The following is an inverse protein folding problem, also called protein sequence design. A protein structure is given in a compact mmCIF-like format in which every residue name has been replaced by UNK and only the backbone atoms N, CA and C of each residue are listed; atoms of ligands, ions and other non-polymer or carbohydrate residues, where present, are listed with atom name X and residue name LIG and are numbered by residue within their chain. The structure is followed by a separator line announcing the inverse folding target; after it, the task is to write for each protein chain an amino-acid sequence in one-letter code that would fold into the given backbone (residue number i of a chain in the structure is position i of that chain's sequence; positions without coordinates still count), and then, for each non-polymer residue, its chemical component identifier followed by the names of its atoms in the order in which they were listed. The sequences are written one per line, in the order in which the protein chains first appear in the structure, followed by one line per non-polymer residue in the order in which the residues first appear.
data_IF_680611879958
#
_entry.id   IF_680611879958
#
_cell.length_a   1.000
_cell.length_b   1.000
_cell.length_c   1.000
_cell.angle_alpha   90.00
_cell.angle_beta   90.00
_cell.angle_gamma   90.00
#
_symmetry.space_group_name_H-M   'P 1'
#
loop_
_entity.id
_entity.type
_entity.pdbx_description
1 polymer ?
#
# COMPACT_ATOMS: atom_id res chain seq x y z
N UNK A 1 84.60 28.10 -17.24
CA UNK A 1 84.56 26.85 -17.96
C UNK A 1 84.20 25.65 -17.26
N UNK A 2 83.07 25.08 -18.07
CA UNK A 2 83.11 23.57 -17.35
C UNK A 2 80.95 23.66 -17.18
N UNK A 3 80.66 22.94 -18.61
CA UNK A 3 79.44 22.73 -18.75
C UNK A 3 79.11 21.58 -17.88
N UNK A 4 78.15 21.37 -17.37
CA UNK A 4 77.27 19.61 -16.66
C UNK A 4 75.99 19.82 -17.39
N UNK A 5 75.86 18.70 -18.34
CA UNK A 5 74.81 18.24 -18.94
C UNK A 5 73.70 17.65 -17.66
N UNK A 6 72.64 17.92 -17.40
CA UNK A 6 71.95 17.22 -16.44
C UNK A 6 71.01 16.60 -17.30
N UNK A 7 71.09 15.13 -17.20
CA UNK A 7 70.09 14.30 -18.07
C UNK A 7 68.63 14.26 -17.56
N UNK A 8 67.61 14.65 -17.93
CA UNK A 8 66.19 14.41 -16.87
C UNK A 8 65.79 13.25 -17.53
N UNK A 9 65.72 12.03 -16.73
CA UNK A 9 65.00 10.94 -16.94
C UNK A 9 63.43 11.17 -16.39
N UNK A 10 62.40 11.13 -17.57
CA UNK A 10 60.89 11.33 -17.78
C UNK A 10 61.08 10.00 -17.10
N UNK A 11 60.03 9.83 -16.34
CA UNK A 11 59.95 8.74 -15.11
C UNK A 11 57.92 8.84 -15.98
N UNK A 12 58.33 7.41 -16.86
CA UNK A 12 56.04 7.43 -17.21
C UNK A 12 55.65 6.73 -16.56
N UNK A 13 54.88 7.25 -15.75
CA UNK A 13 53.48 6.69 -14.48
C UNK A 13 52.44 5.86 -16.33
N UNK A 14 52.97 4.72 -16.00
CA UNK A 14 52.20 3.98 -16.94
C UNK A 14 50.31 3.47 -15.70
N UNK A 15 49.65 4.40 -16.20
CA UNK A 15 48.31 4.51 -16.01
C UNK A 15 47.84 3.27 -15.63
N UNK A 16 48.17 2.00 -14.93
CA UNK A 16 47.37 0.85 -15.38
C UNK A 16 45.50 1.34 -14.76
N UNK A 17 44.72 1.53 -16.26
CA UNK A 17 43.65 1.21 -16.16
C UNK A 17 43.34 -0.20 -16.12
N UNK A 18 42.76 -0.21 -14.82
CA UNK A 18 42.50 -1.87 -14.03
C UNK A 18 41.02 -2.31 -15.23
N UNK A 19 40.98 -2.95 -16.58
CA UNK A 19 39.71 -3.20 -16.60
C UNK A 19 38.76 -3.66 -16.02
N UNK A 20 37.88 -3.02 -15.84
CA UNK A 20 36.60 -3.49 -14.62
C UNK A 20 36.39 -4.91 -15.09
N UNK A 21 36.33 -6.12 -14.32
CA UNK A 21 36.13 -7.18 -14.06
C UNK A 21 34.53 -7.72 -14.67
N UNK A 22 35.04 -8.37 -15.96
CA UNK A 22 33.19 -8.42 -16.57
C UNK A 22 32.57 -9.12 -15.48
N UNK A 23 31.19 -8.96 -15.14
CA UNK A 23 30.19 -9.60 -14.46
C UNK A 23 29.93 -10.99 -14.69
N UNK A 24 29.72 -11.96 -13.90
CA UNK A 24 29.52 -13.44 -14.51
C UNK A 24 28.58 -13.51 -14.09
N UNK A 25 27.90 -14.83 -15.35
CA UNK A 25 26.67 -15.30 -15.77
C UNK A 25 25.90 -15.34 -13.96
N UNK A 26 26.58 -15.66 -13.22
CA UNK A 26 25.65 -16.04 -11.61
C UNK A 26 25.87 -14.76 -11.15
N UNK A 27 26.66 -14.00 -10.97
CA UNK A 27 26.85 -12.38 -10.50
C UNK A 27 25.76 -11.40 -11.42
N UNK A 28 25.43 -11.72 -12.57
CA UNK A 28 24.60 -10.73 -13.28
C UNK A 28 22.88 -11.21 -13.12
N UNK A 29 23.02 -12.44 -12.76
CA UNK A 29 21.77 -13.18 -11.97
C UNK A 29 20.86 -12.27 -10.48
N UNK A 30 21.82 -12.41 -9.65
CA UNK A 30 22.20 -12.04 -8.36
C UNK A 30 21.83 -10.55 -8.52
N UNK A 31 22.62 -9.95 -9.21
CA UNK A 31 22.22 -8.35 -9.72
C UNK A 31 20.85 -7.97 -10.07
N UNK A 32 20.50 -8.62 -11.51
CA UNK A 32 19.41 -8.29 -11.96
C UNK A 32 17.82 -8.77 -11.17
N UNK A 33 17.83 -9.60 -10.24
CA UNK A 33 16.91 -10.46 -9.15
C UNK A 33 16.73 -9.20 -8.32
N UNK A 34 17.69 -8.61 -8.06
CA UNK A 34 17.91 -7.52 -6.54
C UNK A 34 17.32 -6.07 -7.49
N UNK A 35 18.56 -6.15 -8.52
CA UNK A 35 17.41 -4.90 -8.94
C UNK A 35 16.12 -4.79 -9.58
N UNK A 36 15.53 -6.36 -9.68
CA UNK A 36 13.58 -6.40 -10.06
C UNK A 36 13.29 -6.13 -9.24
N UNK A 37 13.74 -7.05 -7.90
CA UNK A 37 12.90 -6.43 -6.32
C UNK A 37 12.99 -5.32 -5.84
N UNK A 38 13.83 -4.31 -6.47
CA UNK A 38 14.11 -3.17 -6.16
C UNK A 38 13.38 -2.42 -6.67
N UNK A 39 12.94 -2.14 -7.82
CA UNK A 39 12.17 -1.60 -9.09
C UNK A 39 10.64 -1.79 -8.71
N UNK A 40 10.15 -3.21 -8.11
CA UNK A 40 9.05 -3.71 -8.40
C UNK A 40 7.78 -2.42 -8.00
N UNK A 41 7.86 -1.88 -6.41
CA UNK A 41 7.26 -1.20 -6.35
C UNK A 41 6.94 -0.02 -6.87
N UNK A 42 7.91 0.60 -7.75
CA UNK A 42 7.89 1.54 -8.45
C UNK A 42 7.37 1.27 -9.84
N UNK A 43 7.34 0.30 -10.49
CA UNK A 43 6.78 -0.07 -11.68
C UNK A 43 5.35 -0.89 -11.91
N UNK A 44 5.35 -1.22 -10.42
CA UNK A 44 3.35 -1.57 -10.04
C UNK A 44 2.82 -0.02 -10.10
N UNK A 45 3.59 0.84 -9.01
CA UNK A 45 2.68 1.94 -9.11
C UNK A 45 2.86 2.75 -9.77
N UNK A 46 3.26 2.77 -10.76
CA UNK A 46 3.47 3.30 -12.12
C UNK A 46 2.32 2.97 -13.12
N UNK A 47 2.38 1.95 -13.08
CA UNK A 47 1.29 0.69 -14.00
C UNK A 47 -0.11 0.56 -13.63
N UNK A 48 -0.73 0.98 -12.31
CA UNK A 48 -1.38 1.11 -11.83
C UNK A 48 -1.98 2.59 -11.64
N UNK A 49 -1.00 3.64 -11.25
CA UNK A 49 -1.40 4.75 -12.09
C UNK A 49 -1.94 5.44 -13.16
N UNK A 50 -1.61 4.67 -14.17
CA UNK A 50 -1.65 5.25 -15.58
C UNK A 50 -3.55 4.41 -15.50
N UNK A 51 -4.23 2.99 -15.02
CA UNK A 51 -5.03 2.39 -15.02
C UNK A 51 -6.20 3.23 -14.78
N UNK A 52 -5.63 3.45 -13.13
CA UNK A 52 -6.46 4.63 -12.69
C UNK A 52 -6.57 5.53 -12.99
N UNK A 53 -6.19 6.69 -13.85
CA UNK A 53 -5.84 8.01 -13.78
C UNK A 53 -6.26 8.22 -15.44
N UNK A 54 -5.98 7.26 -16.77
CA UNK A 54 -6.21 7.52 -17.78
C UNK A 54 -7.87 6.93 -18.01
N UNK A 55 -8.49 7.92 -17.57
CA UNK A 55 -10.47 8.14 -17.81
C UNK A 55 -10.83 9.34 -18.17
N UNK A 56 -11.85 9.39 -18.77
CA UNK A 56 -12.47 10.93 -19.11
C UNK A 56 -13.29 11.29 -17.43
N UNK A 57 -14.04 10.42 -16.90
CA UNK A 57 -14.50 10.32 -15.20
C UNK A 57 -14.16 9.91 -14.22
N UNK A 58 -14.59 10.26 -13.13
CA UNK A 58 -14.12 9.58 -12.26
C UNK A 58 -15.11 8.56 -11.95
N UNK A 59 -15.05 7.02 -11.54
CA UNK A 59 -16.14 6.12 -11.41
C UNK A 59 -15.20 5.17 -10.00
N UNK A 60 -15.74 4.89 -8.81
CA UNK A 60 -15.29 4.51 -7.87
C UNK A 60 -13.75 4.79 -7.36
N UNK A 61 -12.89 3.96 -7.79
CA UNK A 61 -11.54 4.28 -7.52
C UNK A 61 -10.43 4.76 -8.72
N UNK A 62 -11.11 5.10 -9.87
CA UNK A 62 -10.60 5.56 -10.99
C UNK A 62 -11.19 7.26 -10.84
N UNK A 63 -10.07 7.88 -11.39
CA UNK A 63 -10.25 9.36 -11.28
C UNK A 63 -9.42 10.08 -12.40
N UNK A 64 -9.70 10.79 -13.35
CA UNK A 64 -8.74 11.93 -14.05
C UNK A 64 -7.82 12.05 -13.18
N UNK A 65 -6.43 12.19 -13.18
CA UNK A 65 -5.27 13.21 -12.47
C UNK A 65 -5.95 14.04 -12.19
N UNK A 66 -5.55 14.51 -10.63
CA UNK A 66 -5.86 15.81 -9.92
C UNK A 66 -7.87 15.98 -10.07
N UNK A 67 -8.16 14.51 -9.64
CA UNK A 67 -9.45 14.58 -9.40
C UNK A 67 -9.97 13.56 -7.88
N UNK A 68 -10.62 13.66 -7.40
CA UNK A 68 -10.84 12.29 -6.63
C UNK A 68 -12.06 11.42 -6.85
N UNK A 69 -11.41 9.54 -7.15
CA UNK A 69 -12.25 8.82 -6.82
C UNK A 69 -12.94 8.31 -5.68
N UNK A 70 -14.41 8.69 -5.75
CA UNK A 70 -14.81 8.05 -4.61
C UNK A 70 -15.67 7.05 -4.39
N UNK A 71 -15.64 6.05 -3.46
CA UNK A 71 -16.68 4.77 -3.29
C UNK A 71 -17.63 5.24 -2.38
N UNK A 72 -18.50 5.02 -3.23
CA UNK A 72 -20.57 5.69 -1.88
C UNK A 72 -20.39 4.30 -1.49
N UNK A 73 -20.40 2.95 -1.43
CA UNK A 73 -20.85 2.21 -0.36
C UNK A 73 -19.79 1.09 -0.18
N UNK A 74 -20.03 0.40 0.81
CA UNK A 74 -18.81 -0.82 0.88
C UNK A 74 -18.98 -1.86 -0.22
N UNK A 75 -18.43 -2.95 -1.08
CA UNK A 75 -18.47 -3.53 -1.80
C UNK A 75 -19.27 -4.95 -1.32
N UNK A 76 -20.43 -5.25 -2.16
CA UNK A 76 -21.29 -6.28 -2.26
C UNK A 76 -20.73 -7.46 -1.78
N UNK A 77 -21.18 -8.68 -1.60
CA UNK A 77 -20.93 -10.17 -1.05
C UNK A 77 -20.07 -10.83 -2.07
N UNK A 78 -20.49 -10.19 -3.90
CA UNK A 78 -20.56 -10.59 -4.89
C UNK A 78 -19.04 -10.21 -5.47
N UNK A 79 -18.25 -9.05 -4.93
CA UNK A 79 -17.91 -7.99 -4.98
C UNK A 79 -16.04 -9.27 -5.61
N UNK A 80 -14.89 -9.07 -6.56
CA UNK A 80 -14.03 -9.71 -6.48
C UNK A 80 -13.08 -8.89 -7.22
N UNK A 81 -12.92 -7.61 -6.48
CA UNK A 81 -11.80 -6.96 -7.34
C UNK A 81 -10.83 -6.89 -6.85
N UNK A 82 -10.78 -6.33 -5.53
CA UNK A 82 -9.74 -6.27 -4.62
C UNK A 82 -9.86 -7.12 -3.44
N UNK A 83 -8.95 -7.93 -2.89
CA UNK A 83 -8.85 -8.99 -2.07
C UNK A 83 -8.95 -7.98 -0.71
N UNK A 84 -9.54 -8.83 0.33
CA UNK A 84 -9.69 -8.57 1.48
C UNK A 84 -10.88 -7.12 1.48
N UNK A 85 -11.46 -7.06 1.08
CA UNK A 85 -12.28 -5.94 0.99
C UNK A 85 -12.93 -5.01 2.44
N UNK A 86 -12.85 -3.83 2.34
CA UNK A 86 -13.27 -3.36 3.87
C UNK A 86 -14.80 -2.88 3.85
N UNK A 87 -14.94 -2.86 4.56
CA UNK A 87 -16.63 -2.64 5.20
C UNK A 87 -16.69 -2.17 6.66
N UNK A 88 -15.74 -0.58 6.84
CA UNK A 88 -15.16 0.06 7.84
C UNK A 88 -15.70 1.16 7.53
N UNK A 89 -14.54 1.74 6.10
CA UNK A 89 -14.48 2.91 5.58
C UNK A 89 -15.17 3.01 4.00
N UNK A 90 -15.23 4.02 3.47
CA UNK A 90 -15.44 4.81 2.10
C UNK A 90 -14.24 5.33 1.82
N UNK A 91 -14.01 4.82 0.62
CA UNK A 91 -12.34 5.15 -0.18
C UNK A 91 -12.24 6.52 -0.79
N UNK A 92 -11.46 7.38 -1.14
CA UNK A 92 -10.90 8.39 -1.61
C UNK A 92 -9.83 8.18 -2.49
N UNK A 93 -9.94 8.40 -3.42
CA UNK A 93 -8.44 8.10 -4.26
C UNK A 93 -8.21 9.07 -5.44
N UNK A 94 -7.10 9.78 -5.23
CA UNK A 94 -6.64 10.55 -6.00
C UNK A 94 -5.46 10.45 -6.35
N UNK A 95 -4.60 11.28 -7.64
CA UNK A 95 -3.66 10.80 -8.05
C UNK A 95 -3.46 12.47 -8.79
N UNK A 96 -2.05 13.03 -8.12
CA UNK A 96 -1.46 14.49 -8.66
C UNK A 96 -0.16 14.36 -9.40
N UNK A 97 -0.37 15.34 -10.22
CA UNK A 97 1.07 15.74 -10.74
C UNK A 97 1.62 16.90 -10.46
N UNK A 98 2.63 16.66 -9.58
CA UNK A 98 3.26 18.07 -8.92
C UNK A 98 4.58 18.51 -10.05
N UNK A 99 4.76 17.94 -11.15
CA UNK A 99 5.59 18.35 -12.35
C UNK A 99 5.64 19.95 -12.42
N UNK A 100 4.48 20.11 -12.76
CA UNK A 100 4.68 21.79 -12.79
C UNK A 100 5.05 22.54 -11.78
N UNK A 101 4.14 22.38 -10.93
CA UNK A 101 3.43 23.18 -9.39
C UNK A 101 2.90 22.11 -8.51
N UNK A 102 3.05 22.71 -7.19
CA UNK A 102 2.42 22.00 -6.10
C UNK A 102 0.98 22.14 -6.21
N UNK A 103 0.52 20.88 -5.49
CA UNK A 103 -1.18 20.82 -5.41
C UNK A 103 -1.49 20.99 -3.96
N UNK A 104 -2.67 21.54 -3.56
CA UNK A 104 -3.48 21.45 -2.89
C UNK A 104 -4.61 21.00 -2.36
N UNK A 105 -4.63 19.50 -1.22
CA UNK A 105 -5.18 18.92 -0.52
C UNK A 105 -6.09 19.87 0.06
N UNK A 106 -7.75 19.31 0.20
CA UNK A 106 -8.14 20.53 1.11
C UNK A 106 -9.37 19.10 2.18
N UNK A 107 -9.89 19.25 3.25
CA UNK A 107 -10.85 18.23 3.69
C UNK A 107 -11.87 19.72 4.39
N UNK A 108 -12.77 18.92 4.83
CA UNK A 108 -13.60 19.90 5.48
C UNK A 108 -13.71 19.76 6.95
N UNK A 109 -14.56 20.11 7.79
CA UNK A 109 -14.28 19.93 9.24
C UNK A 109 -15.19 18.29 9.15
N UNK A 110 -14.13 17.45 9.65
CA UNK A 110 -14.92 16.45 9.64
C UNK A 110 -15.52 15.39 11.60
N UNK A 111 -15.41 16.56 12.35
CA UNK A 111 -16.01 16.12 13.87
C UNK A 111 -15.38 15.43 14.06
N UNK A 112 -15.65 14.38 15.00
CA UNK A 112 -15.80 13.03 15.90
C UNK A 112 -15.52 11.79 14.63
N UNK A 113 -15.75 12.20 13.12
CA UNK A 113 -15.74 11.12 12.59
C UNK A 113 -14.43 10.92 12.09
N UNK A 114 -13.99 9.41 12.22
CA UNK A 114 -12.62 8.87 12.29
C UNK A 114 -12.28 8.92 10.71
N UNK A 115 -11.04 9.37 10.08
CA UNK A 115 -10.36 9.38 8.92
C UNK A 115 -8.86 9.51 8.54
N UNK A 116 -8.48 9.38 7.96
CA UNK A 116 -7.52 9.25 7.28
C UNK A 116 -6.86 9.40 5.92
N UNK A 117 -6.07 10.29 5.11
CA UNK A 117 -5.46 10.19 3.85
C UNK A 117 -4.18 10.09 3.77
N UNK A 118 -3.50 8.66 4.14
CA UNK A 118 -2.43 8.47 3.86
C UNK A 118 -1.72 8.71 2.05
N UNK A 119 -0.58 9.24 1.97
CA UNK A 119 -0.19 9.76 1.32
C UNK A 119 1.04 9.00 0.80
N UNK A 120 1.30 8.65 -0.46
CA UNK A 120 2.03 7.53 -0.80
C UNK A 120 3.17 8.52 -1.90
N UNK A 121 4.27 8.15 -1.96
CA UNK A 121 5.08 8.14 -3.23
C UNK A 121 5.10 7.28 -4.52
N UNK A 122 5.66 7.63 -5.32
CA UNK A 122 5.78 6.54 -6.20
C UNK A 122 6.48 5.22 -6.11
N UNK A 123 7.05 5.35 -4.77
CA UNK A 123 8.10 4.08 -4.35
C UNK A 123 7.20 3.29 -3.61
N UNK A 124 6.05 4.12 -3.02
CA UNK A 124 5.09 3.51 -1.97
C UNK A 124 4.88 3.46 -0.24
N UNK A 125 5.73 4.24 0.32
CA UNK A 125 6.12 4.09 1.28
C UNK A 125 4.96 5.35 1.82
N UNK A 126 4.58 5.51 3.08
CA UNK A 126 3.67 6.53 3.29
C UNK A 126 4.27 8.04 3.69
N UNK A 127 4.33 8.47 2.61
CA UNK A 127 5.22 10.14 3.32
C UNK A 127 4.82 10.82 4.19
N UNK A 128 2.96 10.71 4.29
CA UNK A 128 2.23 11.60 5.39
C UNK A 128 0.99 10.94 5.53
N UNK A 129 0.46 11.49 6.26
CA UNK A 129 -0.53 10.70 7.27
C UNK A 129 -1.87 11.52 7.82
N UNK A 130 -2.60 12.83 6.54
CA UNK A 130 -3.15 13.61 7.12
C UNK A 130 -4.56 12.60 7.68
N UNK A 131 -4.79 12.79 9.12
CA UNK A 131 -5.98 12.41 9.91
C UNK A 131 -6.39 12.79 11.13
N UNK A 132 -7.43 12.13 11.64
CA UNK A 132 -7.69 11.64 13.02
C UNK A 132 -6.25 11.91 14.16
N UNK A 133 -5.70 10.36 13.37
CA UNK A 133 -4.61 10.91 14.41
C UNK A 133 -3.84 11.87 14.61
N UNK A 134 -3.19 12.92 13.38
CA UNK A 134 -2.23 13.45 13.04
C UNK A 134 -2.56 14.95 12.74
N UNK A 135 -4.12 15.13 13.12
CA UNK A 135 -4.63 16.26 12.67
C UNK A 135 -5.79 16.51 13.53
N UNK A 136 -6.51 15.79 14.17
CA UNK A 136 -7.65 16.00 14.35
C UNK A 136 -8.74 16.20 13.43
N UNK A 137 -9.76 16.68 14.32
CA UNK A 137 -11.18 16.66 12.90
C UNK A 137 -11.61 17.78 12.17
N UNK A 138 -10.53 18.69 12.57
CA UNK A 138 -10.77 20.52 11.91
C UNK A 138 -10.36 20.24 10.58
N UNK A 139 -10.89 21.54 9.62
CA UNK A 139 -10.57 21.05 8.80
C UNK A 139 -9.13 21.93 8.31
N UNK A 140 -8.55 21.41 7.34
CA UNK A 140 -7.27 21.48 7.06
C UNK A 140 -6.86 21.46 5.44
N UNK A 141 -5.71 22.09 5.14
CA UNK A 141 -4.98 22.74 3.70
C UNK A 141 -3.73 21.47 4.26
N UNK A 142 -3.29 20.96 2.82
CA UNK A 142 -2.02 20.43 3.05
C UNK A 142 -1.34 20.81 1.77
N UNK A 143 -0.24 21.52 1.44
CA UNK A 143 0.46 21.72 0.22
C UNK A 143 1.07 20.81 0.04
N UNK A 144 1.26 20.01 -0.97
CA UNK A 144 1.69 18.81 -1.72
C UNK A 144 2.93 19.55 -2.64
N UNK A 145 4.14 19.68 -1.89
CA UNK A 145 4.97 20.02 -2.81
C UNK A 145 6.56 18.98 -3.79
N UNK A 146 6.15 19.06 -4.59
CA UNK A 146 7.32 18.35 -5.17
C UNK A 146 8.96 18.26 -5.79
N UNK A 147 9.60 17.48 -6.03
CA UNK A 147 10.95 17.53 -5.93
C UNK A 147 11.48 18.97 -6.50
N UNK A 148 12.05 19.21 -5.56
CA UNK A 148 12.93 20.54 -5.61
C UNK A 148 12.35 21.97 -5.18
N UNK A 149 10.85 21.91 -5.30
CA UNK A 149 10.40 23.23 -5.00
C UNK A 149 10.71 23.90 -3.68
N UNK A 150 10.81 25.37 -4.01
CA UNK A 150 11.47 26.20 -3.09
C UNK A 150 10.55 27.38 -2.60
N UNK A 151 8.98 27.21 -2.78
CA UNK A 151 8.57 28.33 -3.01
C UNK A 151 7.71 28.42 -1.57
N UNK A 152 7.34 29.89 -0.99
CA UNK A 152 6.71 29.88 0.07
C UNK A 152 5.47 28.87 0.07
N UNK A 153 5.38 28.63 1.20
CA UNK A 153 3.95 27.57 2.46
C UNK A 153 3.27 29.09 2.34
N UNK A 154 2.01 28.86 2.20
CA UNK A 154 0.98 29.33 2.38
C UNK A 154 0.41 29.84 3.86
N UNK A 155 -0.05 30.69 4.54
CA UNK A 155 -0.53 30.71 6.06
C UNK A 155 -1.14 30.03 5.85
N UNK A 156 -1.44 29.36 7.19
CA UNK A 156 -2.55 28.32 7.01
C UNK A 156 -2.74 26.95 6.65
N UNK A 157 -1.25 26.35 6.04
CA UNK A 157 -1.61 25.31 4.95
C UNK A 157 -0.10 24.15 5.77
N UNK A 158 -0.47 23.22 5.94
CA UNK A 158 0.93 22.48 6.00
C UNK A 158 1.33 21.66 5.10
N UNK A 159 3.02 21.52 5.02
CA UNK A 159 3.40 21.65 4.19
C UNK A 159 3.80 19.53 4.26
N UNK A 160 3.91 18.75 2.06
CA UNK A 160 4.29 17.70 2.62
C UNK A 160 5.23 17.84 1.67
N UNK A 161 6.42 17.57 1.50
CA UNK A 161 7.50 17.10 0.79
C UNK A 161 7.29 15.54 -0.08
N UNK A 162 7.37 15.83 -1.38
CA UNK A 162 6.88 14.97 -2.01
C UNK A 162 7.87 14.30 -3.08
N UNK A 163 8.66 13.18 -2.59
CA UNK A 163 10.52 13.18 -2.80
C UNK A 163 9.97 12.57 -4.47
N UNK A 164 8.84 12.09 -5.01
CA UNK A 164 8.59 11.73 -6.62
C UNK A 164 7.64 12.88 -7.04
N UNK A 165 7.71 13.09 -8.62
CA UNK A 165 6.91 14.01 -9.21
C UNK A 165 5.07 13.42 -9.31
N UNK A 166 4.56 12.22 -9.12
CA UNK A 166 2.99 11.87 -9.01
C UNK A 166 3.36 11.34 -7.46
N UNK A 167 2.17 11.83 -6.58
CA UNK A 167 2.04 11.24 -5.15
C UNK A 167 0.06 10.78 -5.65
N UNK A 168 0.19 9.57 -4.72
CA UNK A 168 -1.22 9.30 -4.19
C UNK A 168 -1.44 9.44 -3.02
N UNK A 169 -2.91 9.61 -3.35
CA UNK A 169 -3.77 9.89 -1.66
C UNK A 169 -4.91 8.75 -1.60
N UNK A 170 -4.68 7.91 -0.91
CA UNK A 170 -5.76 6.86 -0.20
C UNK A 170 -6.54 7.10 0.67
N UNK A 171 -7.50 8.25 0.91
CA UNK A 171 -8.42 8.34 1.37
C UNK A 171 -9.46 7.22 2.22
N UNK A 172 -9.29 7.44 3.78
CA UNK A 172 -10.62 6.34 4.42
C UNK A 172 -11.52 7.28 4.95
N UNK A 173 -12.64 7.12 5.15
CA UNK A 173 -13.40 7.78 5.47
C UNK A 173 -14.46 6.96 6.40
N UNK A 174 -14.56 6.61 7.29
CA UNK A 174 -15.40 5.58 8.42
C UNK A 174 -17.42 5.96 8.11
N UNK A 175 -16.84 4.36 8.25
CA UNK A 175 -18.92 4.70 7.41
C UNK A 175 -19.35 3.52 8.36
N UNK A 176 -20.54 3.46 8.86
CA UNK A 176 -21.20 2.60 9.73
C UNK A 176 -22.28 1.26 8.59
N UNK A 177 -22.30 1.73 7.45
CA UNK A 177 -22.76 0.75 6.30
C UNK A 177 -24.33 1.03 6.95
N UNK A 178 -25.04 2.51 7.07
CA UNK A 178 -26.52 2.32 7.21
C UNK A 178 -26.85 3.42 5.91
N UNK A 179 -27.97 3.58 5.10
CA UNK A 179 -28.35 4.78 4.04
C UNK A 179 -27.95 5.97 4.56
N UNK A 180 -28.38 6.30 5.94
CA UNK A 180 -27.82 7.44 6.08
C UNK A 180 -26.94 7.82 6.45
N UNK A 181 -25.39 7.02 7.06
CA UNK A 181 -24.44 7.01 7.35
C UNK A 181 -23.52 7.55 6.17
N UNK A 182 -23.82 6.51 4.93
CA UNK A 182 -23.47 6.66 3.40
C UNK A 182 -23.54 7.96 2.96
N UNK A 183 -24.64 8.23 3.43
CA UNK A 183 -25.36 10.13 2.63
C UNK A 183 -24.16 11.06 3.11
N UNK A 184 -24.16 10.69 4.53
CA UNK A 184 -23.39 11.74 5.47
C UNK A 184 -22.03 11.90 4.73
N UNK A 185 -21.37 10.57 4.57
CA UNK A 185 -20.10 10.34 4.54
C UNK A 185 -20.04 10.82 2.82
N UNK A 186 -20.61 10.61 1.86
CA UNK A 186 -20.35 11.21 0.38
C UNK A 186 -20.80 12.81 0.39
N UNK A 187 -21.47 12.97 1.63
CA UNK A 187 -21.50 14.52 1.74
C UNK A 187 -20.13 14.95 2.17
N UNK A 188 -19.35 14.56 2.84
CA UNK A 188 -17.95 15.09 3.34
C UNK A 188 -17.22 14.69 2.33
N UNK A 189 -17.53 13.59 1.22
CA UNK A 189 -16.20 13.20 0.28
C UNK A 189 -16.34 14.35 -1.25
N UNK A 190 -17.86 15.11 -1.14
CA UNK A 190 -18.16 15.85 -2.07
C UNK A 190 -17.58 16.65 -1.94
N UNK A 191 -16.63 17.73 -0.69
CA UNK A 191 -16.20 18.64 -0.12
C UNK A 191 -14.61 18.13 -0.22
N UNK A 192 -14.06 17.07 -0.02
CA UNK A 192 -12.27 17.24 -0.73
C UNK A 192 -12.51 17.93 -1.71
N UNK A 193 -11.21 18.20 -1.45
CA UNK A 193 -10.93 19.07 -3.12
C UNK A 193 -9.13 19.45 -3.40
N UNK A 194 -8.94 19.34 -4.59
CA UNK A 194 -7.53 19.22 -5.35
C UNK A 194 -7.46 20.24 -6.07
N UNK A 195 -6.55 21.39 -5.95
CA UNK A 195 -6.66 22.34 -7.29
C UNK A 195 -5.21 22.54 -7.12
N UNK A 196 -4.11 22.95 -8.18
CA UNK A 196 -2.92 23.80 -8.32
C UNK A 196 -2.65 24.91 -7.04
N UNK A 197 -1.73 24.68 -6.76
CA UNK A 197 -1.50 25.89 -5.69
C UNK A 197 -1.61 27.35 -6.30
N UNK A 198 -1.47 27.72 -7.53
CA UNK A 198 -1.42 28.93 -8.30
C UNK A 198 -2.89 29.10 -8.57
N UNK A 199 -4.09 28.29 -8.26
CA UNK A 199 -5.37 28.66 -8.42
C UNK A 199 -6.46 28.67 -7.01
N UNK A 200 -5.60 27.91 -6.04
CA UNK A 200 -5.82 27.88 -4.58
C UNK A 200 -6.49 28.74 -4.51
N UNK A 201 -7.82 28.32 -4.17
CA UNK A 201 -8.93 29.91 -3.43
C UNK A 201 -9.37 30.80 -4.57
N UNK A 202 -8.96 30.30 -5.87
CA UNK A 202 -9.42 31.58 -6.88
C UNK A 202 -11.11 30.67 -7.35
N UNK A 203 -11.99 31.58 -6.95
CA UNK A 203 -13.42 31.19 -6.69
C UNK A 203 -13.73 30.66 -8.81
N UNK A 204 -12.74 31.26 -9.93
CA UNK A 204 -13.64 31.11 -11.30
C UNK A 204 -12.41 29.69 -11.75
N UNK A 205 -11.40 29.20 -10.77
CA UNK A 205 -11.08 27.80 -10.87
C UNK A 205 -12.12 26.82 -11.65
N UNK A 206 -11.74 26.37 -12.36
CA UNK A 206 -12.49 25.45 -13.32
C UNK A 206 -11.36 23.92 -13.38
N UNK A 207 -11.35 22.89 -12.89
CA UNK A 207 -10.97 21.85 -13.02
C UNK A 207 -11.23 21.13 -14.17
N UNK A 208 -9.77 20.78 -15.51
CA UNK A 208 -9.91 20.50 -16.82
C UNK A 208 -9.27 18.73 -16.40
N UNK A 209 -9.95 17.67 -16.70
CA UNK A 209 -9.60 16.51 -16.72
C UNK A 209 -8.35 16.69 -18.24
N UNK A 210 -7.22 16.25 -17.76
CA UNK A 210 -6.48 16.12 -19.07
C UNK A 210 -7.01 14.68 -19.99
N UNK A 211 -6.76 14.84 -21.28
CA UNK A 211 -7.86 14.20 -22.04
C UNK A 211 -6.73 12.50 -22.06
N UNK A 212 -7.61 11.49 -22.15
CA UNK A 212 -7.73 10.18 -22.13
C UNK A 212 -6.32 9.76 -23.56
N UNK A 213 -5.13 9.05 -22.96
CA UNK A 213 -4.32 9.07 -24.12
C UNK A 213 -4.59 7.13 -24.19
N UNK A 214 -5.18 6.96 -25.54
CA UNK A 214 -5.30 6.17 -26.25
C UNK A 214 -4.16 4.86 -26.56
N UNK A 215 -3.20 5.36 -26.18
CA UNK A 215 -2.03 4.72 -26.39
C UNK A 215 -1.13 4.66 -24.92
N UNK A 216 -1.96 4.13 -23.96
CA UNK A 216 -0.78 4.69 -22.69
C UNK A 216 0.26 3.68 -22.15
N UNK A 217 0.69 2.71 -22.70
CA UNK A 217 1.88 1.85 -23.30
C UNK A 217 1.37 1.01 -22.50
N UNK A 218 0.03 0.77 -21.56
CA UNK A 218 -0.45 -0.60 -20.77
C UNK A 218 -1.26 -0.65 -21.52
N UNK A 219 -1.78 -2.36 -21.00
CA UNK A 219 -3.18 -3.04 -20.94
C UNK A 219 -3.79 -2.23 -19.88
N UNK A 220 -5.06 -1.56 -20.28
CA UNK A 220 -5.80 -0.89 -19.03
C UNK A 220 -7.01 -1.86 -18.14
N UNK A 221 -7.11 -3.78 -18.85
CA UNK A 221 -7.91 -4.58 -18.37
C UNK A 221 -7.29 -5.44 -17.33
N UNK A 222 -5.88 -5.90 -17.63
CA UNK A 222 -5.14 -6.78 -17.30
C UNK A 222 -4.46 -5.95 -16.03
N UNK A 223 -4.37 -7.24 -14.61
CA UNK A 223 -3.55 -6.86 -13.46
C UNK A 223 -2.10 -6.04 -13.59
N UNK A 224 -2.41 -5.08 -12.90
CA UNK A 224 -0.40 -5.32 -13.02
C UNK A 224 0.42 -5.83 -12.65
N UNK A 225 0.18 -6.60 -12.47
CA UNK A 225 1.24 -8.34 -12.17
C UNK A 225 1.57 -8.79 -13.67
N UNK A 226 0.15 -8.77 -14.15
CA UNK A 226 0.53 -9.39 -15.97
C UNK A 226 1.20 -8.50 -16.55
N UNK A 227 0.68 -7.40 -15.99
CA UNK A 227 1.09 -5.88 -17.15
C UNK A 227 2.55 -6.23 -16.99
N UNK A 228 3.36 -6.08 -15.88
CA UNK A 228 4.67 -6.40 -15.72
C UNK A 228 5.67 -7.50 -16.18
N UNK A 229 4.69 -8.60 -16.03
CA UNK A 229 5.46 -10.01 -16.72
C UNK A 229 5.52 -9.69 -18.17
N UNK A 230 4.40 -9.25 -18.82
CA UNK A 230 4.57 -9.42 -20.47
C UNK A 230 5.39 -7.96 -20.48
N UNK A 231 6.05 -7.40 -20.04
CA UNK A 231 7.22 -6.39 -20.42
C UNK A 231 8.72 -6.93 -20.92
N UNK A 232 8.56 -7.92 -19.98
CA UNK A 232 9.84 -9.19 -19.99
C UNK A 232 10.78 -8.21 -19.64
N UNK A 233 12.31 -9.08 -19.35
CA UNK A 233 13.51 -8.41 -18.51
C UNK A 233 13.84 -7.00 -19.28
N UNK A 234 13.93 -6.89 -20.30
CA UNK A 234 14.53 -5.87 -20.95
C UNK A 234 13.71 -4.65 -21.16
N UNK A 235 12.15 -4.68 -21.21
CA UNK A 235 10.93 -3.81 -20.84
C UNK A 235 11.25 -3.62 -19.81
N UNK A 236 10.81 -4.01 -18.52
CA UNK A 236 11.08 -3.70 -17.51
C UNK A 236 12.04 -3.21 -16.67
N UNK A 237 13.26 -3.21 -17.04
CA UNK A 237 14.81 -2.78 -16.97
C UNK A 237 14.31 -1.00 -17.24
N UNK A 238 14.41 -1.05 -18.95
CA UNK A 238 13.93 0.12 -19.64
C UNK A 238 13.41 1.39 -18.88
N UNK A 239 11.85 0.26 -18.31
CA UNK A 239 11.30 1.42 -17.87
C UNK A 239 10.94 1.98 -16.10
N UNK A 240 12.01 0.88 -15.67
CA UNK A 240 12.57 1.51 -14.46
C UNK A 240 13.43 2.56 -14.26
N UNK A 241 14.33 2.13 -15.70
CA UNK A 241 15.21 3.54 -15.91
C UNK A 241 14.85 4.59 -16.05
N UNK A 242 13.56 4.86 -16.60
CA UNK A 242 13.31 5.85 -17.18
C UNK A 242 12.54 6.91 -16.01
N UNK A 243 11.65 5.97 -15.36
CA UNK A 243 11.03 6.51 -14.05
C UNK A 243 12.00 6.81 -12.85
N UNK A 244 13.26 6.19 -13.33
CA UNK A 244 14.44 6.78 -11.83
C UNK A 244 14.69 8.21 -12.46
N UNK A 245 14.70 8.20 -13.95
CA UNK A 245 14.88 9.38 -14.38
C UNK A 245 14.58 10.76 -14.43
N UNK A 246 12.98 10.51 -14.53
CA UNK A 246 11.91 11.63 -14.32
C UNK A 246 11.14 11.83 -13.33
N UNK A 247 10.96 10.96 -12.88
CA UNK A 247 9.48 10.81 -12.00
C UNK A 247 9.60 9.92 -10.57
N UNK A 248 10.73 9.42 -10.47
CA UNK A 248 11.05 9.14 -9.31
C UNK A 248 12.30 8.86 -8.61
N UNK A 249 13.02 9.66 -8.49
CA UNK A 249 15.04 10.22 -8.64
C UNK A 249 14.97 9.03 -7.43
N UNK A 250 15.94 7.85 -7.35
CA UNK A 250 16.49 6.76 -6.29
C UNK A 250 16.46 7.67 -4.96
N UNK A 251 16.19 7.43 -3.87
CA UNK A 251 16.78 8.10 -2.57
C UNK A 251 18.32 7.73 -2.42
N UNK A 252 19.08 8.58 -1.43
CA UNK A 252 20.62 8.80 -1.07
C UNK A 252 21.00 7.15 -0.31
N UNK A 253 20.32 6.94 0.46
CA UNK A 253 19.87 5.52 0.82
C UNK A 253 20.21 4.42 0.09
N UNK A 254 19.32 4.56 -1.52
CA UNK A 254 19.65 3.51 -2.66
C UNK A 254 20.97 3.76 -2.88
N UNK A 255 21.86 4.28 -2.59
CA UNK A 255 23.07 4.54 -3.76
C UNK A 255 24.28 3.17 -3.75
N UNK A 256 24.08 2.23 -2.91
CA UNK A 256 24.55 1.06 -3.09
C UNK A 256 23.87 -0.22 -3.86
N UNK A 257 22.35 0.17 -3.89
CA UNK A 257 21.57 -0.85 -5.00
C UNK A 257 21.55 -0.10 -6.37
N UNK A 258 21.86 0.86 -6.43
CA UNK A 258 22.51 1.58 -7.81
C UNK A 258 23.76 1.13 -7.84
N UNK A 259 24.85 1.36 -7.70
CA UNK A 259 25.98 1.05 -7.92
C UNK A 259 26.30 -0.54 -8.25
N UNK A 260 25.47 -1.48 -7.85
CA UNK A 260 25.35 -2.80 -7.98
C UNK A 260 24.20 -2.94 -9.33
N UNK A 261 23.06 -2.47 -9.65
CA UNK A 261 22.54 -2.43 -10.87
C UNK A 261 23.26 -1.54 -11.85
N UNK A 262 23.84 -0.98 -11.91
CA UNK A 262 24.70 -0.37 -12.79
C UNK A 262 25.94 -0.57 -13.22
N UNK A 263 26.34 -1.89 -12.86
CA UNK A 263 27.20 -3.39 -13.23
C UNK A 263 26.84 -3.88 -13.96
N UNK A 264 25.45 -4.29 -14.21
CA UNK A 264 24.85 -4.94 -15.60
C UNK A 264 24.00 -3.90 -16.92
N UNK A 265 24.21 -2.82 -16.48
CA UNK A 265 23.98 -1.80 -17.48
C UNK A 265 22.30 -1.20 -17.09
N UNK A 266 22.16 -1.68 -15.80
CA UNK A 266 20.83 -1.07 -14.75
C UNK A 266 20.48 0.26 -14.43
N UNK A 267 20.68 1.45 -15.36
CA UNK A 267 21.16 3.10 -14.56
C UNK A 267 20.08 4.05 -14.69
N UNK A 268 19.87 4.98 -14.08
CA UNK A 268 18.60 6.09 -14.29
C UNK A 268 18.97 6.99 -15.98
N UNK A 269 18.19 7.13 -16.51
CA UNK A 269 17.92 7.94 -17.49
C UNK A 269 19.08 7.50 -18.94
N UNK A 270 19.16 6.08 -18.22
CA UNK A 270 19.96 5.09 -19.80
C UNK A 270 19.50 3.80 -20.18
N UNK A 271 19.07 3.44 -22.02
CA UNK A 271 18.69 2.25 -22.13
C UNK A 271 19.47 1.96 -21.69
N UNK A 272 18.39 0.09 -21.34
CA UNK A 272 19.17 -0.87 -21.12
C UNK A 272 19.65 -1.96 -22.19
N UNK A 273 19.93 -2.95 -22.24
CA UNK A 273 20.00 -3.75 -23.48
C UNK A 273 20.42 -4.97 -23.18
N UNK A 274 20.17 -6.04 -22.88
CA UNK A 274 19.93 -7.07 -22.37
C UNK A 274 20.65 -8.14 -22.90
N UNK A 275 20.92 -8.12 -24.38
CA UNK A 275 21.66 -8.55 -25.42
C UNK A 275 23.32 -8.06 -25.24
N UNK A 276 23.84 -6.63 -24.97
CA UNK A 276 24.77 -6.12 -24.48
C UNK A 276 25.66 -7.01 -23.00
N UNK A 277 24.98 -7.50 -22.38
CA UNK A 277 25.38 -8.75 -21.39
C UNK A 277 26.06 -10.12 -21.66
N UNK A 278 25.91 -10.49 -23.76
CA UNK A 278 26.29 -11.40 -23.95
C UNK A 278 25.13 -12.56 -23.79
N UNK A 279 25.56 -13.37 -24.42
CA UNK A 279 24.14 -14.73 -25.05
C UNK A 279 23.87 -15.34 -23.64
N UNK A 280 25.14 -15.49 -22.89
CA UNK A 280 24.96 -17.02 -21.76
C UNK A 280 23.90 -16.14 -21.11
N UNK A 281 24.25 -14.74 -20.59
CA UNK A 281 23.84 -13.79 -19.68
C UNK A 281 22.35 -13.60 -19.97
N UNK A 282 22.25 -12.89 -21.28
CA UNK A 282 20.58 -12.92 -21.85
C UNK A 282 19.50 -14.13 -21.46
N UNK A 283 20.43 -15.02 -22.27
CA UNK A 283 19.70 -16.52 -22.13
C UNK A 283 19.41 -16.76 -20.58
N UNK A 284 19.91 -17.00 -19.56
CA UNK A 284 19.89 -16.44 -17.80
C UNK A 284 18.96 -15.75 -17.92
N UNK A 285 18.95 -14.70 -17.98
CA UNK A 285 18.22 -13.47 -17.43
C UNK A 285 16.40 -13.53 -18.29
N UNK A 286 16.03 -14.50 -19.24
CA UNK A 286 15.30 -14.35 -20.10
C UNK A 286 13.71 -14.52 -19.11
N UNK A 287 14.03 -15.26 -17.93
CA UNK A 287 12.70 -15.78 -17.36
C UNK A 287 12.62 -15.00 -15.94
N UNK A 288 13.93 -14.05 -15.77
CA UNK A 288 13.78 -13.31 -14.38
C UNK A 288 12.48 -12.73 -13.90
N UNK A 289 11.50 -12.14 -15.25
CA UNK A 289 10.04 -11.44 -14.46
C UNK A 289 9.45 -12.68 -13.62
N UNK A 290 8.79 -13.58 -14.27
CA UNK A 290 8.22 -14.70 -13.54
C UNK A 290 9.43 -15.08 -12.54
N UNK A 291 10.48 -15.25 -12.11
CA UNK A 291 11.50 -15.80 -11.10
C UNK A 291 10.90 -15.14 -9.74
N UNK A 292 11.06 -13.58 -10.11
CA UNK A 292 11.05 -12.33 -9.44
C UNK A 292 9.70 -12.69 -8.95
N UNK A 293 8.51 -12.95 -9.38
CA UNK A 293 7.16 -13.00 -8.99
C UNK A 293 7.35 -14.13 -7.90
N UNK A 294 7.92 -15.39 -8.37
CA UNK A 294 7.59 -16.56 -7.46
C UNK A 294 8.54 -16.64 -6.23
N UNK A 295 9.47 -15.45 -6.28
CA UNK A 295 10.37 -15.35 -5.42
C UNK A 295 9.42 -13.97 -4.26
N UNK A 296 8.90 -13.35 -4.64
CA UNK A 296 8.22 -12.34 -4.06
C UNK A 296 6.71 -13.36 -3.30
N UNK A 297 6.28 -14.47 -3.85
CA UNK A 297 5.49 -15.18 -3.39
C UNK A 297 5.41 -15.90 -2.20
N UNK A 298 6.88 -16.48 -2.24
CA UNK A 298 7.14 -17.31 -1.13
C UNK A 298 7.80 -16.61 0.36
N UNK A 299 7.75 -15.14 -0.35
CA UNK A 299 8.59 -14.34 1.18
C UNK A 299 6.74 -13.82 1.52
N UNK A 300 5.82 -13.53 0.79
CA UNK A 300 4.64 -12.76 1.09
C UNK A 300 4.01 -13.96 2.03
N UNK A 301 4.06 -15.05 1.92
CA UNK A 301 3.47 -16.40 3.02
C UNK A 301 4.89 -16.21 4.26
N UNK A 302 6.09 -15.63 3.99
CA UNK A 302 6.72 -15.68 5.11
C UNK A 302 6.81 -13.86 6.21
N UNK A 303 5.84 -12.98 5.68
CA UNK A 303 5.92 -11.67 6.05
C UNK A 303 5.52 -11.57 7.42
N UNK A 304 4.81 -11.96 7.48
CA UNK A 304 4.10 -12.06 9.04
C UNK A 304 4.71 -12.29 10.22
N UNK A 305 4.87 -12.25 11.12
CA UNK A 305 4.99 -12.33 12.46
C UNK A 305 4.15 -13.29 13.64
N UNK A 306 3.86 -14.24 13.40
CA UNK A 306 2.99 -14.93 14.63
C UNK A 306 3.07 -14.63 15.73
N UNK A 307 2.10 -14.10 16.90
CA UNK A 307 1.67 -14.17 18.12
C UNK A 307 0.53 -14.66 18.55
N UNK A 308 0.39 -15.55 19.82
CA UNK A 308 -0.65 -16.19 19.86
C UNK A 308 -1.89 -16.31 18.80
N UNK A 309 -1.30 -16.89 18.17
CA UNK A 309 -2.15 -17.81 17.12
C UNK A 309 -2.62 -16.96 15.81
N UNK A 310 -1.65 -15.18 16.02
CA UNK A 310 -2.20 -14.44 15.05
C UNK A 310 -1.20 -13.77 14.17
N UNK A 311 -1.27 -13.76 12.76
CA UNK A 311 -0.60 -13.14 12.24
C UNK A 311 0.04 -12.06 11.81
N UNK A 312 1.00 -10.81 12.06
CA UNK A 312 0.98 -9.51 12.44
C UNK A 312 1.85 -8.61 11.00
N UNK A 313 1.86 -8.19 10.01
CA UNK A 313 2.18 -7.97 9.67
C UNK A 313 2.51 -6.01 9.91
N UNK A 314 3.88 -5.14 9.76
CA UNK A 314 4.09 -4.13 9.74
C UNK A 314 4.61 -3.32 8.61
N UNK A 315 3.53 -2.81 8.39
CA UNK A 315 3.99 -2.35 6.52
C UNK A 315 3.70 -1.00 6.28
N UNK A 316 4.45 -0.39 4.79
CA UNK A 316 3.67 1.75 5.25
C UNK A 316 5.23 2.04 5.22
N UNK A 317 6.11 1.64 5.82
CA UNK A 317 7.58 1.99 6.50
C UNK A 317 8.16 0.58 5.96
N UNK A 318 9.56 1.28 5.16
CA UNK A 318 9.98 0.03 4.10
C UNK A 318 11.61 0.50 4.21
N UNK A 319 11.93 1.44 3.82
CA UNK A 319 13.72 1.98 4.11
C UNK A 319 14.32 1.31 3.14
N UNK A 320 15.03 0.23 3.63
CA UNK A 320 16.17 -0.40 2.56
C UNK A 320 15.63 -2.13 1.97
N UNK A 321 14.83 -2.56 2.61
CA UNK A 321 13.85 -4.10 2.55
C UNK A 321 12.93 -3.68 1.46
N UNK A 322 13.84 -3.61 0.68
CA UNK A 322 12.98 -3.41 -0.95
C UNK A 322 12.34 -5.07 -0.98
N UNK A 323 12.79 -6.25 -0.40
CA UNK A 323 12.21 -7.62 -0.67
C UNK A 323 10.33 -7.32 0.15
N UNK A 324 10.40 -6.44 1.43
CA UNK A 324 9.24 -6.20 1.80
C UNK A 324 8.23 -5.32 1.14
N UNK A 325 9.03 -4.31 0.81
CA UNK A 325 8.37 -3.16 -0.50
C UNK A 325 8.10 -3.92 -1.92
N UNK A 326 8.32 -4.68 -2.08
CA UNK A 326 7.86 -5.04 -3.51
C UNK A 326 7.27 -6.45 -3.03
N UNK A 327 6.92 -7.50 -1.91
CA UNK A 327 6.00 -8.32 -1.70
C UNK A 327 4.38 -7.09 -1.45
N UNK A 328 4.98 -6.09 -0.73
CA UNK A 328 3.02 -5.48 -0.56
C UNK A 328 3.09 -4.97 -2.04
N UNK A 329 3.61 -4.00 -2.74
CA UNK A 329 3.62 -3.81 -3.99
C UNK A 329 2.57 -4.93 -4.70
N UNK A 330 2.93 -6.29 -4.74
CA UNK A 330 2.56 -7.62 -5.29
C UNK A 330 1.21 -8.11 -4.92
N UNK A 331 1.41 -7.86 -3.42
CA UNK A 331 0.19 -8.69 -2.74
C UNK A 331 -1.16 -7.53 -1.89
N UNK A 332 -0.39 -6.83 -1.61
CA UNK A 332 -1.47 -5.96 -0.65
C UNK A 332 -0.71 -3.92 -0.84
N UNK A 333 -0.86 -4.10 -2.35
CA UNK A 333 -0.67 -2.26 -2.67
C UNK A 333 -1.72 -1.33 -2.25
N UNK A 334 -1.60 -0.27 -1.53
CA UNK A 334 -0.87 0.07 -0.70
C UNK A 334 -1.17 0.43 0.87
N UNK A 335 -0.44 -0.13 1.77
CA UNK A 335 -0.63 -0.09 3.34
C UNK A 335 -0.29 1.09 3.50
N UNK A 336 -1.02 0.91 4.93
CA UNK A 336 -1.19 1.87 6.15
C UNK A 336 0.23 1.81 6.95
N UNK A 337 0.72 2.96 7.78
CA UNK A 337 1.85 2.81 8.87
C UNK A 337 0.91 2.00 9.91
N UNK A 338 1.83 1.77 10.45
CA UNK A 338 0.93 0.68 11.79
C UNK A 338 0.15 1.59 12.94
N UNK A 339 0.58 2.82 12.98
CA UNK A 339 0.09 3.86 13.71
C UNK A 339 -1.56 4.13 13.54
N UNK A 340 -1.39 4.30 11.64
CA UNK A 340 -2.63 4.62 11.55
C UNK A 340 -3.89 3.23 11.78
N UNK A 341 -3.37 2.27 11.25
CA UNK A 341 -4.33 0.85 10.91
C UNK A 341 -3.67 -0.43 11.14
N UNK A 342 -3.76 -1.35 11.35
CA UNK A 342 -2.71 -2.69 11.79
C UNK A 342 -3.96 -3.79 11.58
N UNK A 343 -3.75 -4.99 10.83
CA UNK A 343 -4.61 -6.03 10.33
C UNK A 343 -3.97 -7.35 10.59
N UNK A 344 -4.59 -7.60 12.16
CA UNK A 344 -3.82 -9.11 12.49
C UNK A 344 -5.13 -9.86 11.94
N UNK A 345 -4.75 -11.11 11.50
CA UNK A 345 -5.14 -12.28 10.73
C UNK A 345 -4.97 -13.04 11.57
N UNK A 346 -5.60 -14.36 11.95
CA UNK A 346 -5.48 -16.24 11.87
C UNK A 346 -6.57 -16.78 11.39
N UNK A 347 -5.84 -18.28 10.81
CA UNK A 347 -6.36 -19.17 10.07
C UNK A 347 -6.40 -20.66 11.08
N UNK A 348 -6.12 -20.05 12.29
CA UNK A 348 -6.23 -21.42 12.86
C UNK A 348 -6.92 -21.04 14.20
N UNK A 349 -7.23 -22.34 14.85
CA UNK A 349 -7.69 -21.91 16.71
C UNK A 349 -6.42 -22.05 17.68
N UNK A 350 -6.99 -21.85 18.56
CA UNK A 350 -5.81 -22.75 19.73
C UNK A 350 -5.17 -23.79 19.80
N UNK A 351 -5.88 -24.43 18.99
CA UNK A 351 -5.24 -26.15 18.92
C UNK A 351 -4.23 -25.94 17.84
N UNK A 352 -4.16 -24.92 16.76
CA UNK A 352 -3.64 -24.89 15.68
C UNK A 352 -3.72 -25.39 14.82
N UNK A 353 -5.81 -25.86 15.16
CA UNK A 353 -5.99 -26.62 13.92
C UNK A 353 -6.79 -25.53 13.02
N UNK A 354 -6.92 -25.70 11.58
CA UNK A 354 -7.50 -24.56 10.49
C UNK A 354 -9.09 -24.45 10.39
N UNK A 355 -9.32 -23.05 10.64
CA UNK A 355 -10.73 -22.46 11.17
C UNK A 355 -11.28 -23.08 9.87
N UNK A 356 -12.75 -23.69 9.81
CA UNK A 356 -13.23 -23.90 8.42
C UNK A 356 -15.08 -24.11 9.25
N UNK A 357 -16.27 -23.28 8.37
CA UNK A 357 -17.29 -23.68 9.01
C UNK A 357 -17.96 -24.60 9.14
N UNK A 358 -17.33 -25.99 9.02
CA UNK A 358 -18.33 -27.12 9.55
C UNK A 358 -17.92 -27.32 11.04
N UNK A 359 -17.24 -26.29 11.87
CA UNK A 359 -17.02 -26.10 13.22
C UNK A 359 -17.82 -24.99 13.28
N UNK A 360 -18.13 -24.38 15.26
CA UNK A 360 -18.48 -23.26 15.67
C UNK A 360 -16.96 -22.81 16.34
N UNK A 361 -17.24 -21.42 16.54
CA UNK A 361 -16.11 -20.75 17.32
C UNK A 361 -16.40 -19.58 17.99
N UNK A 362 -15.74 -19.30 19.01
CA UNK A 362 -16.05 -18.18 19.86
C UNK A 362 -14.48 -17.43 20.20
N UNK A 363 -14.35 -16.31 19.98
CA UNK A 363 -13.49 -15.13 20.45
C UNK A 363 -13.67 -14.54 21.65
N UNK A 364 -13.52 -14.72 22.79
CA UNK A 364 -13.66 -14.12 23.92
C UNK A 364 -12.41 -13.30 24.72
N UNK A 365 -13.30 -11.74 24.06
CA UNK A 365 -12.64 -10.01 24.83
C UNK A 365 -13.19 -10.58 26.93
N UNK A 366 -12.17 -10.54 27.37
CA UNK A 366 -12.05 -10.15 28.96
C UNK A 366 -12.68 -8.88 29.16
N UNK A 367 -13.58 -8.46 30.38
CA UNK A 367 -13.94 -6.60 30.39
C UNK A 367 -13.17 -6.13 30.57
N UNK A 368 -12.93 -5.03 29.45
CA UNK A 368 -12.07 -4.14 29.24
C UNK A 368 -10.91 -4.14 28.55
N UNK A 369 -10.87 -5.67 28.16
CA UNK A 369 -9.29 -6.00 27.27
C UNK A 369 -9.90 -5.98 25.17
N UNK A 370 -10.66 -5.04 25.21
CA UNK A 370 -11.32 -4.95 23.88
C UNK A 370 -9.97 -4.55 22.98
N UNK A 371 -10.04 -4.41 21.82
CA UNK A 371 -8.96 -3.74 20.99
C UNK A 371 -8.41 -2.44 21.34
N UNK A 372 -7.28 -2.34 21.80
CA UNK A 372 -6.69 -1.05 22.12
C UNK A 372 -6.95 0.11 21.19
N UNK A 373 -8.08 0.25 20.96
CA UNK A 373 -7.20 1.69 19.75
C UNK A 373 -8.10 3.18 20.40
N UNK A 374 -7.76 4.41 19.70
CA UNK A 374 -8.01 5.68 19.50
C UNK A 374 -9.22 5.90 18.89
N UNK A 375 -9.36 5.48 17.47
CA UNK A 375 -10.32 5.25 16.48
C UNK A 375 -11.17 4.02 16.43
N UNK A 376 -11.45 3.21 15.68
CA UNK A 376 -12.47 1.83 16.42
C UNK A 376 -11.79 0.80 15.40
N UNK A 377 -12.59 -0.36 16.25
CA UNK A 377 -11.98 -1.95 15.16
C UNK A 377 -13.00 -2.24 15.16
N UNK A 378 -12.65 -3.50 13.89
CA UNK A 378 -13.70 -4.77 13.32
C UNK A 378 -13.11 -5.63 13.45
N UNK A 379 -14.02 -7.27 13.58
CA UNK A 379 -13.27 -8.25 12.43
C UNK A 379 -14.09 -8.14 11.67
N UNK A 380 -13.73 -8.56 10.40
CA UNK A 380 -14.22 -8.91 9.14
C UNK A 380 -13.65 -10.29 8.90
N UNK A 381 -14.53 -10.84 8.16
CA UNK A 381 -15.05 -12.46 7.89
C UNK A 381 -14.66 -12.83 6.24
N UNK A 382 -13.25 -13.28 6.04
CA UNK A 382 -13.07 -13.56 4.72
C UNK A 382 -13.36 -15.02 4.40
N UNK A 383 -13.75 -15.58 3.65
CA UNK A 383 -13.40 -16.96 2.73
C UNK A 383 -12.32 -17.19 2.13
N UNK A 384 -11.60 -17.87 2.08
CA UNK A 384 -10.31 -17.93 1.76
C UNK A 384 -9.72 -19.39 0.83
N UNK A 385 -10.86 -19.64 0.03
CA UNK A 385 -10.60 -20.66 -0.85
C UNK A 385 -10.21 -20.41 -1.93
N UNK A 386 -10.84 -19.38 -2.66
CA UNK A 386 -11.12 -18.77 -3.86
C UNK A 386 -10.10 -17.16 -4.12
N UNK A 387 -9.88 -16.93 -2.43
CA UNK A 387 -9.23 -15.34 -2.40
C UNK A 387 -9.93 -14.85 -1.43
N UNK A 388 -9.45 -14.21 -0.19
CA UNK A 388 -9.77 -13.59 0.68
C UNK A 388 -11.19 -12.71 0.55
N UNK A 389 -12.24 -13.20 0.49
CA UNK A 389 -14.12 -12.28 -0.07
C UNK A 389 -14.44 -12.62 1.04
N UNK A 390 -15.42 -11.55 0.68
CA UNK A 390 -16.86 -11.16 1.78
C UNK A 390 -17.36 -13.23 1.95
N UNK A 391 -18.29 -13.22 2.89
CA UNK A 391 -18.67 -14.68 2.94
C UNK A 391 -20.67 -14.12 2.33
N UNK A 392 -21.48 -14.14 1.92
CA UNK A 392 -22.40 -13.91 1.69
C UNK A 392 -23.36 -14.43 2.38
N UNK A 393 -23.75 -13.89 2.86
CA UNK A 393 -25.28 -14.10 4.41
C UNK A 393 -26.49 -13.38 4.34
N UNK A 394 -27.42 -13.80 4.92
CA UNK A 394 -28.88 -13.81 5.07
C UNK A 394 -29.04 -12.12 5.80
N UNK A 395 -27.99 -11.94 6.38
CA UNK A 395 -27.81 -10.94 7.27
C UNK A 395 -27.01 -9.59 6.91
N UNK A 396 -26.62 -9.64 5.59
CA UNK A 396 -25.95 -8.61 4.65
C UNK A 396 -24.64 -8.28 5.58
N UNK A 397 -24.22 -8.72 6.71
CA UNK A 397 -22.91 -8.29 8.04
C UNK A 397 -22.09 -9.37 7.53
N UNK A 398 -20.56 -8.31 7.46
CA UNK A 398 -19.35 -8.62 6.62
C UNK A 398 -18.68 -8.66 8.34
N UNK A 399 -18.94 -7.61 8.72
CA UNK A 399 -18.07 -7.29 10.21
C UNK A 399 -18.56 -7.54 11.06
N UNK A 400 -17.91 -7.55 12.41
CA UNK A 400 -18.50 -7.33 13.87
C UNK A 400 -17.80 -6.30 14.29
N UNK A 401 -18.66 -5.48 15.67
CA UNK A 401 -17.37 -4.66 16.13
C UNK A 401 -18.40 -3.77 17.22
N UNK A 402 -17.95 -2.83 17.97
CA UNK A 402 -18.80 -2.39 19.07
C UNK A 402 -20.49 -1.58 18.31
N UNK A 403 -20.43 -0.84 17.16
CA UNK A 403 -21.59 -0.57 16.24
C UNK A 403 -22.74 -1.60 15.99
N UNK A 404 -22.49 -2.91 16.11
CA UNK A 404 -23.30 -3.50 16.40
C UNK A 404 -24.08 -3.76 17.98
N UNK A 405 -24.00 -3.33 18.53
CA UNK A 405 -24.40 -2.96 20.05
C UNK A 405 -24.06 -4.38 20.79
N UNK A 406 -22.71 -4.70 20.83
CA UNK A 406 -22.51 -6.38 21.38
C UNK A 406 -23.13 -6.32 22.95
N UNK A 407 -23.13 -7.38 23.01
CA UNK A 407 -23.96 -7.84 23.99
C UNK A 407 -22.70 -8.43 25.07
N UNK A 408 -22.99 -7.61 26.24
CA UNK A 408 -21.31 -8.50 27.17
C UNK A 408 -22.59 -9.35 28.05
N UNK A 409 -21.50 -10.60 28.30
CA UNK A 409 -21.82 -11.50 29.39
C UNK A 409 -21.66 -11.20 30.52
N UNK A 410 -22.46 -12.20 31.97
CA UNK A 410 -22.68 -11.69 32.97
C UNK A 410 -21.40 -10.91 33.46
N UNK A 411 -20.41 -11.44 33.62
CA UNK A 411 -19.01 -11.29 34.12
C UNK A 411 -18.40 -9.78 33.54
N UNK A 412 -19.14 -9.65 31.95
CA UNK A 412 -18.67 -8.11 31.49
C UNK A 412 -17.87 -8.69 30.74
N UNK A 413 -17.37 -9.53 29.92
CA UNK A 413 -16.66 -10.17 29.24
C UNK A 413 -17.66 -10.20 27.67
N UNK A 414 -16.72 -9.82 26.27
CA UNK A 414 -17.47 -10.11 25.18
C UNK A 414 -17.25 -11.03 24.37
N UNK A 415 -18.45 -11.89 24.13
CA UNK A 415 -18.12 -13.23 23.56
C UNK A 415 -18.78 -12.89 22.01
N UNK A 416 -17.67 -13.35 20.59
CA UNK A 416 -18.02 -13.15 19.75
C UNK A 416 -17.92 -14.50 19.24
N UNK A 417 -18.97 -14.66 18.21
CA UNK A 417 -19.18 -16.06 17.97
C UNK A 417 -19.11 -16.26 16.13
N UNK A 418 -18.04 -17.14 15.70
CA UNK A 418 -17.82 -17.67 14.08
C UNK A 418 -18.76 -19.21 13.44
N UNK A 419 -19.71 -18.87 12.95
CA UNK A 419 -20.07 -20.04 12.75
C UNK A 419 -21.29 -19.96 11.35
N UNK A 420 -21.47 -21.00 10.71
CA UNK A 420 -21.86 -20.87 9.85
C UNK A 420 -23.66 -20.09 10.09
N UNK A 421 -24.42 -21.24 10.55
CA UNK A 421 -25.41 -20.88 10.99
C UNK A 421 -25.70 -20.20 12.90
N UNK A 422 -27.00 -19.46 12.31
CA UNK A 422 -27.54 -18.57 14.02
C UNK A 422 -26.99 -19.18 15.32
N UNK A 423 -26.63 -18.43 16.20
CA UNK A 423 -26.10 -18.71 17.11
C UNK A 423 -27.31 -18.45 18.25
N UNK A 424 -28.37 -18.25 17.96
CA UNK A 424 -29.91 -17.73 18.13
C UNK A 424 -30.13 -16.40 18.49
N UNK A 425 -31.57 -15.65 18.36
CA UNK A 425 -31.70 -14.04 18.64
C UNK A 425 -30.69 -13.38 19.63
N UNK A 426 -30.61 -13.75 20.68
CA UNK A 426 -29.81 -13.13 22.04
C UNK A 426 -28.65 -12.80 21.22
N UNK A 427 -28.20 -13.91 20.33
CA UNK A 427 -26.85 -13.72 20.22
C UNK A 427 -25.99 -13.08 19.19
N UNK A 428 -27.16 -12.80 17.98
CA UNK A 428 -26.88 -12.36 16.84
C UNK A 428 -26.05 -11.03 16.60
N UNK A 429 -25.98 -10.34 17.41
CA UNK A 429 -25.16 -8.78 17.85
C UNK A 429 -23.65 -9.55 17.62
N UNK A 430 -24.01 -10.08 18.34
CA UNK A 430 -22.13 -11.07 18.52
C UNK A 430 -22.07 -11.34 17.55
N UNK A 431 -22.53 -12.71 16.55
CA UNK A 431 -22.65 -13.66 15.91
C UNK A 431 -21.82 -12.91 14.19
N UNK A 432 -21.12 -13.16 13.80
CA UNK A 432 -19.97 -12.92 12.51
C UNK A 432 -20.42 -14.44 11.69
N UNK A 433 -21.44 -14.53 10.82
CA UNK A 433 -21.32 -15.63 10.27
C UNK A 433 -20.07 -16.13 9.22
N UNK A 434 -19.85 -17.48 9.13
CA UNK A 434 -18.64 -17.81 8.76
C UNK A 434 -18.90 -18.91 7.46
N UNK A 435 -18.25 -18.99 6.29
CA UNK A 435 -18.85 -19.40 5.24
C UNK A 435 -18.55 -21.16 5.61
N UNK A 436 -19.09 -21.98 4.85
CA UNK A 436 -18.74 -23.73 5.01
C UNK A 436 -17.53 -24.13 4.89
N UNK A 437 -17.01 -23.28 4.12
CA UNK A 437 -15.55 -24.00 3.49
C UNK A 437 -14.29 -23.43 4.71
N UNK A 438 -13.46 -23.17 4.63
CA UNK A 438 -11.95 -22.22 5.27
C UNK A 438 -12.36 -21.02 5.39
N UNK A 439 -11.73 -20.52 6.17
CA UNK A 439 -12.05 -18.92 6.47
C UNK A 439 -10.61 -18.22 7.06
N UNK A 440 -11.23 -17.37 7.43
CA UNK A 440 -9.80 -15.88 8.35
C UNK A 440 -10.84 -14.61 8.98
N UNK A 441 -11.26 -14.64 10.24
CA UNK A 441 -11.20 -13.31 10.88
C UNK A 441 -10.06 -12.64 11.14
N UNK A 442 -10.11 -11.36 10.33
CA UNK A 442 -9.20 -10.43 10.57
C UNK A 442 -9.94 -8.91 11.34
N UNK A 443 -8.80 -8.67 12.49
CA UNK A 443 -8.90 -8.09 13.21
C UNK A 443 -8.37 -6.65 12.74
N UNK A 444 -9.25 -5.92 12.28
CA UNK A 444 -8.90 -4.14 12.04
C UNK A 444 -8.93 -3.07 12.85
N UNK A 445 -7.73 -2.89 13.20
CA UNK A 445 -7.94 -1.72 14.71
C UNK A 445 -7.00 -0.13 13.66
N UNK A 446 -8.25 0.82 13.74
CA UNK A 446 -7.67 1.87 13.31
C UNK A 446 -7.46 3.06 14.53
N UNK A 447 -6.38 3.62 14.29
CA UNK A 447 -5.57 4.53 15.04
C UNK A 447 -5.09 3.79 16.49
N UNK A 448 -4.40 2.21 16.52
CA UNK A 448 -3.79 1.59 17.53
C UNK A 448 -3.65 2.76 19.01
N UNK A 449 -3.92 2.53 19.92
CA UNK A 449 -2.73 3.13 20.95
C UNK A 449 -1.27 2.62 21.11
N UNK A 450 -0.93 3.77 21.70
CA UNK A 450 0.75 3.54 21.55
C UNK A 450 1.23 3.60 22.57
N UNK A 451 0.45 3.53 23.83
CA UNK A 451 1.26 3.51 24.96
C UNK A 451 -0.09 1.85 25.66
N UNK A 452 0.69 1.09 26.15
CA UNK A 452 0.09 -0.10 27.14
C UNK A 452 -1.40 0.32 27.62
N UNK A 453 -2.05 -0.71 27.46
CA UNK A 453 -1.87 -1.75 26.64
C UNK A 453 -2.35 -1.22 25.08
N UNK A 454 -1.34 -1.98 24.19
CA UNK A 454 -0.74 -1.57 22.89
C UNK A 454 -0.39 -3.08 22.05
N UNK A 455 -1.06 -3.21 20.89
CA UNK A 455 -0.94 -4.05 19.47
C UNK A 455 0.83 -3.44 19.43
N UNK A 456 0.97 -2.26 19.10
CA UNK A 456 2.25 -1.94 18.57
C UNK A 456 3.13 -2.14 19.09
N UNK A 457 3.57 -2.07 20.53
CA UNK A 457 4.39 -2.62 21.34
C UNK A 457 3.98 -4.61 21.79
N UNK A 458 3.05 -4.83 21.41
CA UNK A 458 3.56 -6.54 21.86
C UNK A 458 2.54 -6.38 23.56
N UNK A 459 2.55 -5.38 23.76
CA UNK A 459 1.79 -5.31 25.82
C UNK A 459 0.23 -6.05 25.26
N UNK A 460 -0.58 -5.93 24.13
CA UNK A 460 -1.86 -6.31 24.20
C UNK A 460 -1.57 -7.27 22.84
N UNK A 461 -2.22 -8.50 23.04
CA UNK A 461 -2.49 -9.47 22.10
C UNK A 461 -4.11 -9.44 21.71
N UNK A 462 -4.28 -10.01 20.29
CA UNK A 462 -5.77 -10.90 20.44
C UNK A 462 -5.96 -11.94 20.96
N UNK A 463 -7.18 -12.49 22.16
CA UNK A 463 -7.23 -13.95 22.30
C UNK A 463 -6.95 -14.96 21.42
N UNK A 464 -6.74 -15.81 21.68
CA UNK A 464 -7.10 -16.80 20.68
C UNK A 464 -8.65 -17.42 20.30
N UNK A 465 -8.99 -17.88 19.15
CA UNK A 465 -10.28 -18.21 18.63
C UNK A 465 -10.41 -19.81 19.24
N UNK A 466 -11.69 -20.05 19.82
CA UNK A 466 -11.72 -21.44 20.55
C UNK A 466 -12.65 -22.04 19.80
N UNK A 467 -12.26 -23.75 19.52
CA UNK A 467 -13.35 -24.38 19.04
C UNK A 467 -14.73 -24.70 19.82
N UNK A 468 -16.01 -25.12 19.83
CA UNK A 468 -16.92 -25.25 20.95
C UNK A 468 -17.48 -26.31 20.41
N UNK A 469 -18.34 -26.51 21.13
CA UNK A 469 -19.22 -27.88 20.14
C UNK A 469 -20.63 -27.40 19.94
#
# INVERSE_FOLDING_TARGET
MRRICGLLLAAGMAASAGAAQAVTVDEAKTIAMDAYVYGYSLVTTEVTRVQMTNVDKADGLHAPMGQFGNVKRYPPADYRGVSAPNADTLYSLAWMDLGSEPWVFSHPDMGDRYFLFPTYDLWMPVIASPGSRTAGGKAAHYLMAGPGWKGEVPAGMTKIDVPTRYVLILGRTYANGTDKDYAEVNALQAQYDLSPLSSFGKADYVYKAPPVDPNPGYSMTDKPQQVILGMGTEGYFNRLATLMCHDAPPAAEDAPIIAEMAKIGVEPCKPFNLSALGPDTAAALKDLPQQALDLLGKNEATMGVEKNGWVFAQVGAYGTDYVKRAVVAAFGWPANLPEDAVYPYTMVDKDGQPLTGANKYTLTFAKGEEPPVNGFWSITMYEIDQGWWFVPNALNKFTVSPRDNLVPNADGSVTLYFQNESPGKDKEANWLPAPKGAFLPMIRMYWPKEKSPSILNGSWLPPQIVKVD
#
